data_IF_697093984692
#
_entry.id   IF_697093984692
#
_cell.length_a   1.000
_cell.length_b   1.000
_cell.length_c   1.000
_cell.angle_alpha   90.00
_cell.angle_beta   90.00
_cell.angle_gamma   90.00
#
_symmetry.space_group_name_H-M   'P 1'
#
loop_
_entity.id
_entity.type
_entity.pdbx_description
1 polymer ?
#
# COMPACT_ATOMS: atom_id res chain seq x y z
N UNK A 1 2.46 8.00 10.40
CA UNK A 1 1.44 9.12 10.41
C UNK A 1 0.76 8.55 9.16
N UNK A 2 -0.82 8.70 9.29
CA UNK A 2 -1.44 8.31 8.47
C UNK A 2 -1.52 9.42 6.89
N UNK A 3 -1.42 9.02 5.72
CA UNK A 3 -1.01 9.59 4.61
C UNK A 3 -2.78 9.95 4.01
N UNK A 4 -3.06 10.84 3.95
CA UNK A 4 -4.02 11.32 3.45
C UNK A 4 -4.19 11.12 1.43
N UNK A 5 -4.59 10.62 0.39
CA UNK A 5 -4.69 10.90 -0.70
C UNK A 5 -5.80 10.70 -1.44
N UNK A 6 -6.40 11.78 -2.46
CA UNK A 6 -7.47 11.89 -3.05
C UNK A 6 -7.03 11.86 -4.42
N UNK A 7 -7.80 11.23 -5.61
CA UNK A 7 -7.65 11.38 -6.94
C UNK A 7 -8.69 12.09 -7.78
N UNK A 8 -8.37 13.31 -8.65
CA UNK A 8 -8.93 13.51 -9.63
C UNK A 8 -8.81 13.60 -10.40
N UNK A 9 -10.30 12.45 -11.30
CA UNK A 9 -9.90 12.95 -12.97
C UNK A 9 -9.52 14.37 -13.58
N UNK A 10 -8.31 14.63 -14.75
CA UNK A 10 -8.26 15.47 -15.46
C UNK A 10 -8.83 15.66 -16.61
N UNK A 11 -8.90 16.48 -17.60
CA UNK A 11 -10.37 16.93 -18.25
C UNK A 11 -9.18 16.17 -19.64
N UNK A 12 -8.20 15.59 -19.83
CA UNK A 12 -7.43 15.10 -20.72
C UNK A 12 -7.70 13.11 -20.26
N UNK A 13 -8.25 12.68 -21.11
CA UNK A 13 -8.30 11.09 -21.44
C UNK A 13 -7.56 10.46 -20.82
N UNK A 14 -7.31 9.71 -19.73
CA UNK A 14 -6.38 8.61 -19.10
C UNK A 14 -5.70 9.40 -17.90
N UNK A 15 -5.48 10.97 -17.97
CA UNK A 15 -4.74 11.40 -17.10
C UNK A 15 -5.63 11.77 -15.66
N UNK A 16 -4.92 11.71 -15.07
CA UNK A 16 -5.47 11.90 -13.50
C UNK A 16 -4.13 12.53 -12.67
N UNK A 17 -4.66 13.20 -11.73
CA UNK A 17 -4.31 14.17 -10.35
C UNK A 17 -3.99 13.62 -8.73
N UNK A 18 -2.93 12.64 -8.73
CA UNK A 18 -3.19 12.15 -7.02
C UNK A 18 -2.50 12.95 -6.33
N UNK A 19 -2.91 13.70 -5.79
CA UNK A 19 -3.15 14.65 -4.53
C UNK A 19 -2.57 13.64 -3.06
N UNK A 20 -1.66 13.92 -2.10
CA UNK A 20 -1.06 13.47 -1.46
C UNK A 20 -0.88 14.21 -0.62
N UNK A 21 -1.12 14.58 0.74
CA UNK A 21 -1.17 15.55 1.90
C UNK A 21 -0.74 14.43 3.25
N UNK A 22 0.11 15.70 3.86
CA UNK A 22 1.07 15.21 5.09
C UNK A 22 1.97 13.87 4.85
N UNK A 23 2.35 13.82 3.71
CA UNK A 23 3.72 13.25 3.50
C UNK A 23 5.09 14.20 3.57
N UNK A 24 5.87 13.95 4.13
CA UNK A 24 6.78 14.24 4.43
C UNK A 24 8.30 13.83 3.39
N UNK A 25 8.18 13.73 2.26
CA UNK A 25 9.15 13.68 1.20
C UNK A 25 9.10 14.77 0.01
N UNK A 26 10.53 14.36 -0.36
CA UNK A 26 10.87 15.10 -1.48
C UNK A 26 10.31 15.22 -2.76
N UNK A 27 9.62 15.73 -3.70
CA UNK A 27 9.35 15.13 -4.93
C UNK A 27 10.02 14.46 -5.94
N UNK A 28 11.41 14.74 -5.77
CA UNK A 28 12.12 14.04 -6.71
C UNK A 28 12.51 12.84 -6.61
N UNK A 29 12.27 11.98 -7.32
CA UNK A 29 12.20 10.60 -7.62
C UNK A 29 11.50 9.39 -7.45
N UNK A 30 10.08 10.54 -6.45
CA UNK A 30 9.32 9.39 -5.86
C UNK A 30 8.67 8.31 -6.77
N UNK A 31 8.26 6.87 -6.16
CA UNK A 31 7.56 6.31 -6.73
C UNK A 31 6.30 5.21 -5.81
N UNK A 32 5.66 4.91 -6.52
CA UNK A 32 4.26 4.71 -6.41
C UNK A 32 4.55 3.33 -6.79
N UNK A 33 3.27 2.17 -5.74
CA UNK A 33 3.06 1.00 -5.71
C UNK A 33 1.57 0.87 -5.61
N UNK A 34 1.11 0.60 -6.67
CA UNK A 34 -0.49 0.51 -6.69
C UNK A 34 -0.98 -0.96 -6.62
N UNK A 35 -2.08 -1.62 -5.52
CA UNK A 35 -2.13 -2.65 -5.30
C UNK A 35 -3.20 -3.00 -5.38
N UNK A 36 -4.43 -3.52 -6.15
CA UNK A 36 -5.79 -3.94 -5.72
C UNK A 36 -6.27 -4.56 -4.54
N UNK A 37 -7.49 -4.49 -4.56
CA UNK A 37 -7.98 -5.75 -2.74
C UNK A 37 -8.13 -6.99 -3.32
N UNK A 38 -8.62 -7.32 -4.36
CA UNK A 38 -8.66 -8.47 -5.07
C UNK A 38 -8.39 -9.30 -5.94
N UNK A 39 -8.47 -10.34 -6.16
CA UNK A 39 -7.66 -11.33 -7.22
C UNK A 39 -5.73 -11.58 -7.22
N UNK A 40 -5.29 -12.09 -7.70
CA UNK A 40 -4.46 -13.54 -7.70
C UNK A 40 -2.86 -12.23 -7.50
N UNK A 41 -2.87 -11.47 -8.83
CA UNK A 41 -1.93 -10.82 -9.58
C UNK A 41 -2.06 -8.70 -8.73
N UNK A 42 -1.88 -8.96 -7.52
CA UNK A 42 -2.19 -7.29 -6.60
C UNK A 42 -1.74 -6.06 -6.89
N UNK A 43 -0.20 -6.39 -7.77
CA UNK A 43 0.59 -5.12 -7.89
C UNK A 43 0.14 -4.87 -9.32
N UNK A 44 0.14 -3.32 -9.53
CA UNK A 44 0.32 -2.91 -10.64
C UNK A 44 1.41 -2.45 -11.39
N UNK A 45 1.80 -2.95 -12.61
CA UNK A 45 3.19 -3.30 -13.50
C UNK A 45 2.86 -1.76 -14.99
N UNK A 46 4.10 -1.72 -15.22
CA UNK A 46 3.85 -1.29 -16.43
C UNK A 46 3.25 -1.90 -17.36
N UNK A 47 3.05 -3.18 -17.47
CA UNK A 47 2.56 -4.03 -18.63
C UNK A 47 1.48 -4.66 -17.92
N UNK A 48 0.62 -4.21 -16.45
CA UNK A 48 -0.14 -4.48 -15.95
C UNK A 48 -0.27 -5.35 -14.49
N UNK A 49 -1.17 -6.32 -14.67
CA UNK A 49 -1.19 -6.66 -13.28
C UNK A 49 -0.19 -7.58 -12.89
N UNK A 50 0.30 -8.11 -11.58
CA UNK A 50 1.41 -8.35 -11.43
C UNK A 50 1.12 -9.33 -10.12
N UNK A 51 2.36 -10.54 -9.63
CA UNK A 51 2.26 -10.61 -7.99
C UNK A 51 3.50 -9.91 -7.04
N UNK A 52 4.59 -9.64 -8.12
CA UNK A 52 5.82 -8.79 -7.59
C UNK A 52 5.36 -7.71 -7.57
N UNK A 53 6.10 -7.17 -6.79
CA UNK A 53 5.90 -5.89 -6.32
C UNK A 53 7.02 -4.75 -7.22
N UNK A 54 6.02 -3.94 -7.93
CA UNK A 54 6.77 -3.14 -8.81
C UNK A 54 6.06 -2.06 -8.13
N UNK A 55 7.63 -0.87 -8.65
CA UNK A 55 7.45 0.83 -8.41
C UNK A 55 7.00 0.94 -9.69
N UNK A 56 5.92 1.98 -9.79
CA UNK A 56 6.00 2.73 -11.09
C UNK A 56 6.24 4.35 -11.02
N UNK A 57 6.77 4.83 -11.91
CA UNK A 57 7.52 6.56 -11.81
C UNK A 57 6.16 7.18 -12.49
N UNK A 58 5.66 8.21 -11.57
CA UNK A 58 4.72 9.17 -12.19
C UNK A 58 5.60 10.25 -13.18
N UNK A 59 4.54 10.51 -14.28
CA UNK A 59 4.85 11.63 -15.24
C UNK A 59 5.63 12.61 -14.56
N UNK A 60 4.90 13.23 -13.72
CA UNK A 60 5.10 14.90 -13.28
C UNK A 60 4.96 14.41 -11.48
N UNK A 61 6.08 14.91 -10.71
CA UNK A 61 5.57 15.37 -9.06
C UNK A 61 5.61 16.66 -8.94
N UNK A 62 4.88 17.11 -8.47
CA UNK A 62 4.97 18.75 -7.82
C UNK A 62 4.70 18.83 -6.46
N UNK A 63 5.27 19.53 -5.73
CA UNK A 63 4.98 19.86 -4.59
C UNK A 63 4.27 21.30 -4.65
N UNK A 64 3.01 21.30 -4.44
CA UNK A 64 2.47 22.49 -3.86
C UNK A 64 2.13 22.73 -2.75
N UNK A 65 2.78 23.33 -1.85
CA UNK A 65 2.57 23.87 -0.41
C UNK A 65 3.13 22.55 0.51
N UNK A 66 1.67 22.05 1.21
CA UNK A 66 2.13 20.96 1.92
C UNK A 66 1.41 19.95 1.72
N UNK A 67 1.28 19.69 0.45
CA UNK A 67 0.54 18.77 -0.82
C UNK A 67 1.97 18.32 -1.92
N UNK A 68 2.25 17.13 -2.07
CA UNK A 68 2.07 16.47 -2.86
C UNK A 68 1.40 16.14 -4.41
N UNK A 69 1.47 16.59 -5.28
CA UNK A 69 0.54 16.61 -6.81
C UNK A 69 1.56 15.79 -8.05
N UNK A 70 1.31 14.48 -7.90
CA UNK A 70 1.89 13.28 -8.91
C UNK A 70 0.66 13.09 -10.11
N UNK A 71 1.22 13.75 -11.35
CA UNK A 71 0.26 13.38 -12.21
C UNK A 71 0.85 12.15 -13.11
N UNK A 72 -0.56 11.59 -13.33
CA UNK A 72 -0.35 9.84 -13.76
C UNK A 72 -0.72 9.85 -14.77
N UNK A 73 -0.25 9.16 -15.38
CA UNK A 73 -0.80 9.26 -17.50
C UNK A 73 -1.37 7.99 -17.35
N UNK A 74 -1.77 7.81 -18.45
CA UNK A 74 -3.04 6.64 -19.26
C UNK A 74 -2.18 5.24 -18.83
N UNK A 75 -1.15 5.20 -19.06
CA UNK A 75 -0.34 4.08 -18.75
C UNK A 75 -1.06 3.15 -17.60
N UNK A 76 -0.89 3.97 -16.53
CA UNK A 76 -1.73 3.66 -15.26
C UNK A 76 -2.95 3.93 -15.07
N UNK A 77 -3.52 4.97 -15.33
CA UNK A 77 -5.02 5.65 -15.24
C UNK A 77 -5.85 4.38 -15.87
N UNK A 78 -5.63 3.99 -17.48
CA UNK A 78 -6.76 2.89 -18.18
C UNK A 78 -6.49 1.80 -17.52
N UNK A 79 -5.23 1.44 -17.26
CA UNK A 79 -5.18 -0.19 -15.97
C UNK A 79 -5.95 -0.17 -14.88
N UNK A 80 -6.29 1.24 -14.08
CA UNK A 80 -6.94 1.10 -13.16
C UNK A 80 -8.62 1.39 -13.41
N UNK A 81 -9.01 1.40 -15.10
CA UNK A 81 -10.56 1.28 -14.95
C UNK A 81 -11.04 0.45 -14.84
N UNK A 82 -11.90 0.74 -14.37
CA UNK A 82 -13.06 -0.24 -13.11
C UNK A 82 -12.77 -0.90 -11.98
N UNK A 83 -11.57 -0.20 -11.25
CA UNK A 83 -11.22 -0.75 -9.92
C UNK A 83 -11.76 0.45 -8.99
N UNK A 84 -12.74 0.10 -7.93
CA UNK A 84 -13.31 1.29 -7.12
C UNK A 84 -12.05 1.58 -6.33
N UNK A 85 -11.21 0.76 -5.64
CA UNK A 85 -9.97 1.15 -4.60
C UNK A 85 -9.16 0.48 -4.32
N UNK A 86 -7.96 1.23 -4.73
CA UNK A 86 -6.62 0.80 -4.70
C UNK A 86 -5.77 0.93 -3.37
N UNK A 87 -5.28 0.47 -2.67
CA UNK A 87 -4.22 0.80 -2.26
C UNK A 87 -2.82 0.84 -2.44
N UNK A 88 -2.41 2.49 -2.21
CA UNK A 88 -0.78 2.98 -2.72
C UNK A 88 -0.33 3.12 -1.83
N UNK A 89 1.21 2.82 -2.00
CA UNK A 89 2.19 2.89 -1.45
C UNK A 89 3.46 3.93 -2.30
N UNK A 90 4.04 5.35 -1.64
CA UNK A 90 4.70 5.95 -1.55
C UNK A 90 6.20 5.76 -1.06
N UNK A 91 7.52 5.64 -2.53
CA UNK A 91 8.86 5.12 -1.55
C UNK A 91 9.59 6.85 -2.35
N UNK A 92 10.38 6.92 -1.46
CA UNK A 92 11.84 7.70 -1.49
C UNK A 92 12.36 6.87 -2.26
N UNK A 93 13.72 7.08 -3.25
CA UNK A 93 14.56 6.34 -3.38
C UNK A 93 15.94 6.45 -2.28
N UNK A 94 16.12 7.27 -1.47
CA UNK A 94 16.95 7.11 -0.34
C UNK A 94 16.45 6.73 1.06
N UNK A 95 14.99 6.65 1.41
CA UNK A 95 14.47 6.28 2.61
C UNK A 95 13.22 4.89 2.63
N UNK A 96 13.01 4.86 1.21
CA UNK A 96 11.94 3.33 0.94
C UNK A 96 10.75 4.13 1.11
N UNK A 97 9.91 3.41 2.08
CA UNK A 97 8.57 3.32 1.78
C UNK A 97 7.78 4.34 2.49
N UNK A 98 7.87 5.70 2.65
CA UNK A 98 7.38 7.08 3.52
C UNK A 98 5.73 6.83 3.61
N UNK A 99 5.22 6.47 2.57
CA UNK A 99 3.47 6.87 2.89
C UNK A 99 2.96 4.96 2.00
N UNK A 100 2.09 4.81 3.22
CA UNK A 100 0.54 4.00 2.27
C UNK A 100 -0.51 4.80 3.15
N UNK A 101 -1.64 4.78 2.20
CA UNK A 101 -2.95 4.47 1.80
C UNK A 101 -3.90 3.73 1.24
N UNK A 102 -5.12 3.91 1.25
CA UNK A 102 -5.96 3.87 0.35
C UNK A 102 -6.69 4.76 -0.05
N UNK A 103 -6.70 4.40 -1.66
CA UNK A 103 -7.45 5.80 -1.90
C UNK A 103 -8.88 5.12 -3.45
N UNK A 104 -9.94 6.12 -3.13
CA UNK A 104 -11.18 5.48 -4.22
C UNK A 104 -10.58 6.52 -5.33
N UNK A 105 -10.31 4.71 -6.22
CA UNK A 105 -10.48 5.62 -7.95
C UNK A 105 -11.12 6.42 -8.27
N UNK A 106 -11.86 7.75 -8.82
CA UNK A 106 -12.84 8.04 -9.94
C UNK A 106 -12.86 7.37 -10.90
N UNK A 107 -14.46 6.86 -11.57
CA UNK A 107 -13.80 7.29 -12.61
C UNK A 107 -14.43 8.11 -13.76
N UNK A 108 -13.22 7.57 -14.36
CA UNK A 108 -12.76 8.56 -15.33
C UNK A 108 -12.87 7.60 -17.10
N UNK A 109 -13.13 8.77 -17.79
CA UNK A 109 -12.52 8.39 -19.13
C UNK A 109 -11.07 7.81 -19.40
N UNK A 110 -10.75 6.80 -19.91
CA UNK A 110 -9.87 5.99 -20.44
C UNK A 110 -8.91 6.51 -21.89
N UNK A 111 -7.79 6.67 -21.99
CA UNK A 111 -7.32 6.72 -23.63
C UNK A 111 -8.05 6.15 -24.74
N UNK A 112 -8.33 4.84 -23.92
CA UNK A 112 -9.02 3.55 -25.29
C UNK A 112 -10.44 4.02 -25.40
N UNK A 113 -11.29 5.01 -24.62
CA UNK A 113 -12.52 5.47 -25.10
C UNK A 113 -12.94 6.14 -26.21
N UNK A 114 -12.00 6.91 -26.63
CA UNK A 114 -11.52 8.02 -27.41
C UNK A 114 -11.89 6.95 -29.06
N UNK A 115 -11.42 6.10 -28.98
CA UNK A 115 -11.37 4.64 -30.27
C UNK A 115 -10.58 3.53 -30.07
N UNK A 116 -11.09 2.51 -28.95
CA UNK A 116 -10.33 1.65 -28.71
C UNK A 116 -11.48 0.68 -28.52
N UNK A 117 -12.58 0.43 -28.95
CA UNK A 117 -13.19 -1.14 -27.93
C UNK A 117 -12.80 -2.08 -26.79
N UNK A 118 -13.39 -1.87 -26.12
CA UNK A 118 -12.82 -2.53 -24.71
C UNK A 118 -13.22 -4.06 -25.35
N UNK A 119 -14.03 -3.98 -25.97
CA UNK A 119 -14.88 -5.53 -26.12
C UNK A 119 -14.10 -6.45 -27.70
N UNK A 120 -12.80 -5.69 -27.96
CA UNK A 120 -12.10 -6.19 -28.90
C UNK A 120 -11.02 -7.19 -28.61
N UNK A 121 -10.38 -6.62 -27.47
CA UNK A 121 -9.24 -7.17 -26.86
C UNK A 121 -10.23 -8.76 -26.16
N UNK A 122 -11.33 -8.71 -25.59
CA UNK A 122 -11.93 -9.87 -25.01
C UNK A 122 -12.58 -10.76 -26.08
N UNK A 123 -12.58 -10.14 -27.37
CA UNK A 123 -13.18 -10.75 -28.56
C UNK A 123 -12.26 -11.70 -29.06
N UNK A 124 -10.78 -11.08 -29.42
CA UNK A 124 -9.55 -11.53 -29.58
C UNK A 124 -9.55 -12.57 -28.82
N UNK A 125 -9.21 -12.52 -27.55
CA UNK A 125 -8.88 -13.76 -26.32
C UNK A 125 -9.87 -14.91 -26.52
N UNK A 126 -11.05 -14.50 -26.26
CA UNK A 126 -12.18 -15.29 -26.77
C UNK A 126 -12.00 -16.16 -28.10
N UNK A 127 -12.00 -15.48 -29.12
CA UNK A 127 -11.59 -16.02 -30.25
C UNK A 127 -10.28 -17.08 -30.73
N UNK A 128 -8.95 -16.47 -29.74
CA UNK A 128 -7.73 -17.00 -29.27
C UNK A 128 -8.48 -18.56 -28.44
N UNK A 129 -9.06 -18.42 -27.57
CA UNK A 129 -9.45 -19.78 -26.82
C UNK A 129 -10.50 -20.51 -27.78
N UNK A 130 -11.23 -20.15 -28.30
CA UNK A 130 -12.28 -20.84 -29.49
C UNK A 130 -11.54 -21.41 -30.68
N UNK A 131 -10.36 -20.95 -30.81
CA UNK A 131 -9.44 -21.42 -31.70
C UNK A 131 -8.70 -22.50 -31.50
N UNK A 132 -7.96 -22.30 -30.04
CA UNK A 132 -7.41 -23.31 -29.44
C UNK A 132 -8.54 -24.31 -28.69
N UNK A 133 -10.07 -24.74 -28.99
CA UNK A 133 -10.70 -25.55 -28.65
C UNK A 133 -11.69 -25.58 -29.45
N UNK A 134 -11.08 -25.82 -30.59
CA UNK A 134 -11.89 -25.83 -32.27
C UNK A 134 -10.61 -27.28 -32.35
N UNK A 135 -11.45 -28.32 -31.98
CA UNK A 135 -10.90 -29.70 -32.00
C UNK A 135 -10.54 -29.50 -33.52
N UNK A 136 -8.74 -30.03 -34.04
CA UNK A 136 -8.55 -30.54 -35.44
C UNK A 136 -9.49 -30.88 -36.17
N UNK A 137 -10.01 -30.79 -37.49
CA UNK A 137 -10.85 -32.07 -38.19
C UNK A 137 -10.41 -33.21 -38.81
N UNK A 138 -11.21 -33.93 -38.37
CA UNK A 138 -10.55 -35.37 -38.77
C UNK A 138 -9.48 -35.60 -39.99
N UNK A 139 -8.55 -35.25 -40.15
CA UNK A 139 -7.73 -35.43 -41.41
C UNK A 139 -7.88 -36.90 -42.09
N UNK A 140 -8.40 -37.45 -43.34
CA UNK A 140 -8.67 -38.55 -44.22
C UNK A 140 -7.48 -39.38 -43.53
N UNK A 141 -7.41 -40.87 -42.92
CA UNK A 141 -6.79 -41.53 -42.67
C UNK A 141 -5.70 -42.13 -43.91
N UNK A 142 -4.46 -41.98 -43.48
CA UNK A 142 -3.24 -42.61 -44.84
C UNK A 142 -3.15 -44.04 -44.09
N UNK A 143 -3.47 -45.41 -44.99
CA UNK A 143 -2.49 -46.38 -44.76
C UNK A 143 -1.72 -47.06 -43.57
N UNK A 144 -1.40 -47.47 -42.85
CA UNK A 144 -0.77 -47.80 -41.70
C UNK A 144 0.76 -48.87 -42.52
N UNK A 145 1.92 -48.19 -42.55
CA UNK A 145 2.68 -49.15 -42.55
C UNK A 145 3.37 -49.66 -41.31
N UNK A 146 3.92 -51.17 -41.15
CA UNK A 146 3.88 -51.70 -40.34
C UNK A 146 4.95 -51.08 -38.47
N UNK A 147 4.62 -51.63 -37.70
CA UNK A 147 4.70 -51.37 -36.40
C UNK A 147 6.49 -51.08 -36.38
N UNK A 148 6.76 -50.02 -35.78
CA UNK A 148 8.14 -49.67 -35.48
C UNK A 148 8.30 -49.74 -33.85
N UNK A 149 9.04 -50.90 -33.63
CA UNK A 149 9.45 -51.24 -32.31
C UNK A 149 9.59 -49.80 -31.02
N UNK A 150 8.99 -49.50 -29.89
CA UNK A 150 8.72 -48.58 -29.05
C UNK A 150 10.52 -48.54 -28.53
N UNK A 151 10.86 -47.34 -28.58
CA UNK A 151 12.41 -46.88 -28.15
C UNK A 151 11.87 -47.64 -26.54
N UNK A 152 12.83 -47.87 -25.75
CA UNK A 152 13.47 -48.17 -24.70
C UNK A 152 12.27 -46.94 -23.54
N UNK A 153 12.27 -47.06 -22.57
CA UNK A 153 11.89 -45.82 -21.88
C UNK A 153 12.56 -45.02 -21.18
N UNK A 154 12.53 -44.03 -21.60
CA UNK A 154 13.67 -43.25 -20.72
C UNK A 154 12.97 -42.91 -19.03
N UNK A 155 14.03 -43.50 -17.87
CA UNK A 155 14.62 -43.19 -16.70
C UNK A 155 13.75 -42.41 -16.16
N UNK A 156 12.41 -42.99 -15.83
CA UNK A 156 11.08 -41.33 -14.86
C UNK A 156 12.18 -40.78 -14.18
N UNK A 157 13.33 -39.53 -13.90
CA UNK A 157 13.46 -38.82 -13.14
C UNK A 157 11.91 -39.22 -11.93
N UNK A 158 12.10 -39.40 -10.87
CA UNK A 158 11.32 -39.45 -9.90
C UNK A 158 11.69 -38.03 -8.69
N UNK A 159 10.89 -36.73 -9.36
CA UNK A 159 11.05 -35.59 -9.35
C UNK A 159 10.22 -35.81 -7.96
N UNK A 160 9.69 -37.02 -7.47
CA UNK A 160 8.69 -37.15 -6.16
C UNK A 160 9.54 -37.09 -5.13
N UNK A 161 10.82 -37.20 -5.26
CA UNK A 161 11.23 -37.86 -3.66
C UNK A 161 12.27 -36.80 -3.20
N UNK A 162 12.40 -35.64 -3.23
CA UNK A 162 13.38 -34.97 -2.76
C UNK A 162 12.93 -33.18 -2.23
N UNK A 163 11.79 -33.37 -1.88
CA UNK A 163 12.19 -32.32 -0.61
C UNK A 163 10.86 -32.95 0.32
N UNK A 164 11.43 -33.71 1.46
CA UNK A 164 10.79 -33.60 2.94
C UNK A 164 10.63 -32.48 3.51
N UNK A 165 9.20 -32.24 4.21
CA UNK A 165 8.44 -31.21 4.44
C UNK A 165 9.36 -31.50 5.89
N UNK A 166 10.48 -30.72 6.45
CA UNK A 166 10.96 -30.71 7.69
C UNK A 166 11.44 -29.30 7.41
N UNK A 167 11.36 -28.50 8.32
CA UNK A 167 11.63 -27.02 8.37
C UNK A 167 10.49 -26.53 9.68
N UNK A 168 9.88 -27.07 10.33
CA UNK A 168 9.52 -26.31 11.66
C UNK A 168 10.47 -25.03 11.81
N UNK A 169 9.62 -23.90 11.48
CA UNK A 169 10.03 -22.90 11.91
C UNK A 169 9.93 -22.24 13.46
N UNK A 170 10.75 -21.95 14.18
CA UNK A 170 11.08 -22.02 15.51
C UNK A 170 10.17 -21.11 16.03
N UNK A 171 8.83 -21.07 16.89
CA UNK A 171 7.76 -20.30 17.35
C UNK A 171 8.58 -19.09 17.62
N UNK A 172 8.11 -17.93 16.84
CA UNK A 172 8.64 -16.43 17.33
C UNK A 172 8.14 -16.07 18.67
N UNK A 173 9.50 -16.07 19.34
CA UNK A 173 9.09 -15.83 20.75
C UNK A 173 8.72 -14.44 20.98
N UNK A 174 7.17 -14.32 21.35
CA UNK A 174 6.80 -13.21 21.29
C UNK A 174 7.05 -11.99 22.13
N UNK A 175 8.11 -11.42 21.82
CA UNK A 175 8.59 -10.38 22.80
C UNK A 175 7.14 -8.93 22.77
N UNK A 176 6.35 -8.94 22.02
CA UNK A 176 4.75 -8.10 22.59
C UNK A 176 4.43 -8.59 23.63
N UNK A 177 4.26 -9.38 24.11
CA UNK A 177 4.00 -10.02 25.58
C UNK A 177 4.58 -9.74 26.64
N UNK A 178 5.33 -9.80 26.67
CA UNK A 178 6.77 -8.99 28.03
C UNK A 178 6.41 -7.67 28.15
N UNK A 179 6.49 -7.19 27.08
CA UNK A 179 6.28 -5.42 27.02
C UNK A 179 4.91 -4.70 27.90
N UNK A 180 3.98 -5.81 27.07
CA UNK A 180 2.63 -5.19 27.98
C UNK A 180 2.66 -5.68 29.39
N UNK A 181 3.17 -6.71 29.81
CA UNK A 181 3.37 -7.03 31.08
C UNK A 181 3.95 -5.80 32.11
N UNK A 182 5.48 -5.41 31.30
CA UNK A 182 6.10 -4.51 32.07
C UNK A 182 5.61 -3.26 31.73
N UNK A 183 4.93 -2.77 30.59
CA UNK A 183 4.23 -1.55 31.01
C UNK A 183 3.33 -1.37 32.58
N UNK A 184 2.23 -2.90 32.31
CA UNK A 184 1.43 -2.79 33.51
C UNK A 184 2.19 -2.92 34.65
N UNK A 185 3.11 -3.84 35.19
CA UNK A 185 4.00 -3.69 36.65
C UNK A 185 4.70 -2.14 36.80
N UNK A 186 4.94 -1.30 35.51
CA UNK A 186 5.24 0.44 35.50
C UNK A 186 3.92 0.83 36.09
N UNK A 187 3.45 0.58 35.23
CA UNK A 187 1.98 1.34 35.50
C UNK A 187 0.98 1.31 37.17
N UNK A 188 1.80 -0.08 37.71
CA UNK A 188 0.87 0.06 39.04
C UNK A 188 1.67 0.30 40.02
N UNK A 189 3.28 -0.04 39.84
CA UNK A 189 4.05 0.64 40.60
C UNK A 189 3.65 1.97 40.49
N UNK A 190 4.18 2.95 39.99
CA UNK A 190 3.64 4.29 39.63
C UNK A 190 2.41 5.02 40.38
N UNK A 191 1.56 4.13 39.74
CA UNK A 191 0.61 4.41 39.85
C UNK A 191 0.13 4.50 41.68
N UNK A 192 0.92 3.15 42.12
CA UNK A 192 0.97 3.07 43.98
C UNK A 192 1.53 3.34 44.84
N UNK A 193 2.60 4.39 43.95
CA UNK A 193 3.51 5.10 44.65
C UNK A 193 2.87 6.68 44.72
N UNK A 194 2.02 7.07 43.68
CA UNK A 194 1.64 8.40 43.21
C UNK A 194 0.21 8.36 44.43
N UNK A 195 -0.55 7.41 44.53
CA UNK A 195 -1.70 7.19 45.32
C UNK A 195 -1.09 7.17 47.09
N UNK A 196 0.10 6.50 46.89
CA UNK A 196 0.99 6.53 48.48
C UNK A 196 1.23 7.89 48.59
N UNK A 197 1.81 8.43 48.19
CA UNK A 197 2.43 10.17 48.59
C UNK A 197 1.40 10.83 48.50
N UNK A 198 0.51 10.93 47.65
CA UNK A 198 -0.77 11.77 47.90
C UNK A 198 -1.38 11.53 48.88
N UNK A 199 -2.20 10.21 49.15
CA UNK A 199 -3.57 10.09 50.49
C UNK A 199 -2.93 9.75 51.63
N UNK A 200 -1.33 9.47 51.89
CA UNK A 200 -0.47 8.93 52.89
C UNK A 200 0.29 10.00 53.69
N UNK A 201 0.88 10.53 52.94
CA UNK A 201 1.61 11.81 52.92
C UNK A 201 1.72 13.08 52.03
N UNK A 202 0.45 13.39 51.64
CA UNK A 202 -0.22 14.48 51.34
C UNK A 202 1.31 15.50 51.84
N UNK A 203 2.38 16.27 50.70
CA UNK A 203 3.19 17.29 50.96
C UNK A 203 2.62 18.54 51.49
N UNK A 204 3.26 19.26 52.15
CA UNK A 204 2.68 20.42 53.42
C UNK A 204 3.13 21.12 52.28
N UNK A 205 1.46 21.53 52.21
CA UNK A 205 0.91 22.99 50.90
C UNK A 205 1.54 24.08 51.31
N UNK A 206 2.71 24.58 50.45
CA UNK A 206 3.72 26.00 51.14
C UNK A 206 2.30 27.09 50.86
N UNK A 207 1.90 27.47 51.67
CA UNK A 207 1.38 28.91 52.06
C UNK A 207 2.17 29.96 51.44
N UNK A 208 1.48 29.84 50.02
CA UNK A 208 2.18 30.89 49.54
C UNK A 208 1.80 32.64 50.13
N UNK A 209 2.82 32.49 50.56
CA UNK A 209 2.92 34.32 51.66
C UNK A 209 1.78 35.32 51.15
N UNK A 210 0.94 35.64 51.59
CA UNK A 210 -0.31 36.62 51.49
C UNK A 210 0.76 38.03 50.40
N UNK A 211 0.68 37.98 49.47
CA UNK A 211 1.02 39.31 48.64
C UNK A 211 0.59 40.43 49.02
N UNK A 212 1.62 41.36 49.73
CA UNK A 212 1.42 42.25 50.69
C UNK A 212 0.72 43.35 49.71
N UNK A 213 -0.46 43.68 50.41
CA UNK A 213 -1.49 45.07 49.59
C UNK A 213 -0.77 46.46 48.88
N UNK A 214 -1.02 46.95 47.72
CA UNK A 214 -0.37 48.08 47.81
C UNK A 214 -0.80 49.24 48.67
N UNK A 215 -0.03 50.12 49.06
CA UNK A 215 0.22 50.99 49.65
C UNK A 215 -0.05 52.54 49.26
N UNK A 216 -1.25 52.69 49.56
CA UNK A 216 -1.55 54.15 48.63
C UNK A 216 0.01 55.46 48.70
N UNK A 217 0.13 56.06 47.91
CA UNK A 217 0.94 57.00 47.43
C UNK A 217 0.15 58.53 48.18
N UNK A 218 1.01 58.95 49.60
CA UNK A 218 0.38 60.35 49.54
C UNK A 218 0.28 61.48 48.92
N UNK A 219 -1.14 62.47 48.72
CA UNK A 219 -1.59 63.25 48.25
C UNK A 219 -0.64 64.70 48.44
N UNK A 220 -0.09 65.48 47.80
CA UNK A 220 0.79 66.61 47.38
C UNK A 220 -0.35 67.78 48.14
N UNK A 221 0.10 68.87 49.13
CA UNK A 221 -1.12 69.72 49.53
C UNK A 221 -1.04 71.20 48.59
N UNK A 222 -2.38 71.49 48.85
CA UNK A 222 -3.02 72.43 47.17
C UNK A 222 -1.91 73.64 47.79
N UNK A 223 -1.76 74.33 46.61
CA UNK A 223 -0.97 76.10 46.15
C UNK A 223 -2.03 76.68 45.91
#
# INVERSE_FOLDING_TARGET
MPVRASVTPLPEPGHALLRVSELDAAPEGLTLSIQRQQGPDVHLADDGWRRTETWLKPDRVTRSGEVLEFHLGPEICDRLAGIATVRLRVREPDIGVVGTTVVAWPAMLTSGAVGANPFADDIVRLKRRHAAMREPAPEPAPELPPAFDPPPPAPRLELRAARDPMGELPPRRGGTGWLIVALWLLAGAGGGYYAWTSHIHPPPVETVAASPAPVSAPTPPPS
#
